data_IF_281470564801
#
_entry.id   IF_281470564801
#
_cell.length_a   1.000
_cell.length_b   1.000
_cell.length_c   1.000
_cell.angle_alpha   90.00
_cell.angle_beta   90.00
_cell.angle_gamma   90.00
#
_symmetry.space_group_name_H-M   'P 1'
#
loop_
_entity.id
_entity.type
_entity.pdbx_description
1 polymer ?
#
# COMPACT_ATOMS: atom_id res chain seq x y z
N UNK A 1 -20.80 2.65 0.35
CA UNK A 1 -19.95 3.46 1.01
C UNK A 1 -19.16 2.94 1.76
N UNK A 2 -19.53 1.22 2.43
CA UNK A 2 -18.73 1.23 3.44
C UNK A 2 -16.93 0.88 2.54
N UNK A 3 -16.77 0.46 1.43
CA UNK A 3 -15.55 -0.25 0.68
C UNK A 3 -14.88 1.07 0.53
N UNK A 4 -15.34 2.53 0.17
CA UNK A 4 -14.50 3.09 0.19
C UNK A 4 -13.80 4.31 1.71
N UNK A 5 -14.44 3.71 2.35
CA UNK A 5 -13.98 4.03 4.28
C UNK A 5 -12.77 3.00 4.13
N UNK A 6 -12.76 1.76 4.09
CA UNK A 6 -11.97 0.36 4.11
C UNK A 6 -10.78 0.89 3.08
N UNK A 7 -10.95 1.20 2.18
CA UNK A 7 -9.72 1.67 1.24
C UNK A 7 -9.07 2.79 1.67
N UNK A 8 -9.71 3.85 2.29
CA UNK A 8 -8.79 4.90 2.78
C UNK A 8 -8.35 4.25 4.03
N UNK A 9 -8.93 3.27 4.77
CA UNK A 9 -8.40 3.36 5.98
C UNK A 9 -7.22 1.92 5.78
N UNK A 10 -6.89 1.07 4.68
CA UNK A 10 -6.23 0.28 4.80
C UNK A 10 -4.61 1.03 3.57
N UNK A 11 -5.16 2.07 3.23
CA UNK A 11 -4.04 3.32 2.44
C UNK A 11 -3.66 3.96 3.64
N UNK A 12 -4.38 4.90 4.42
CA UNK A 12 -3.06 5.70 6.02
C UNK A 12 -2.38 4.35 6.66
N UNK A 13 -2.95 3.34 6.62
CA UNK A 13 -2.17 2.37 7.56
C UNK A 13 -1.33 1.96 6.89
N UNK A 14 -0.91 1.82 5.36
CA UNK A 14 -0.02 1.35 4.52
C UNK A 14 1.01 2.79 4.38
N UNK A 15 0.47 3.39 4.64
CA UNK A 15 1.55 5.43 4.36
C UNK A 15 1.91 5.27 5.53
N UNK A 16 1.52 4.77 7.16
CA UNK A 16 2.39 4.75 8.08
C UNK A 16 3.84 4.09 8.02
N UNK A 17 2.82 2.96 7.65
CA UNK A 17 4.18 1.80 7.75
C UNK A 17 5.07 2.61 6.61
N UNK A 18 5.05 2.60 5.66
CA UNK A 18 6.30 3.07 4.49
C UNK A 18 6.73 4.59 5.33
N UNK A 19 6.00 5.36 5.99
CA UNK A 19 7.25 6.67 6.83
C UNK A 19 7.84 5.63 8.09
N UNK A 20 7.22 4.88 8.69
CA UNK A 20 7.91 4.27 9.64
C UNK A 20 9.16 3.10 9.41
N UNK A 21 8.72 2.65 8.03
CA UNK A 21 10.30 1.89 7.31
C UNK A 21 11.02 2.97 7.32
N UNK A 22 10.59 3.75 6.35
CA UNK A 22 11.88 5.26 6.05
C UNK A 22 12.65 5.48 7.39
N UNK A 23 12.17 6.15 8.40
CA UNK A 23 12.43 6.41 10.09
C UNK A 23 13.46 5.06 10.26
N UNK A 24 12.75 3.68 9.86
CA UNK A 24 13.77 2.74 10.90
C UNK A 24 14.85 2.65 10.01
N UNK A 25 14.87 2.58 8.95
CA UNK A 25 16.33 2.89 8.11
C UNK A 25 16.79 3.91 8.06
N UNK A 26 16.71 5.01 8.42
CA UNK A 26 17.50 6.20 8.88
C UNK A 26 18.13 5.99 10.32
N UNK A 27 17.34 5.56 11.23
CA UNK A 27 18.05 6.06 12.58
C UNK A 27 18.72 4.97 13.25
N UNK A 28 20.01 5.20 13.54
CA UNK A 28 21.20 4.79 14.17
C UNK A 28 21.07 3.52 15.21
N UNK A 29 19.64 3.44 15.44
CA UNK A 29 19.03 2.58 16.77
C UNK A 29 19.01 0.98 16.59
N UNK A 30 19.60 0.33 15.94
CA UNK A 30 19.66 -1.20 15.17
C UNK A 30 19.81 -1.75 16.74
N UNK A 31 21.42 -1.44 17.07
CA UNK A 31 21.60 -2.41 18.31
C UNK A 31 22.23 -1.52 19.03
N UNK A 32 22.30 -2.13 20.24
CA UNK A 32 22.76 -1.09 21.27
C UNK A 32 23.56 -1.69 22.35
N UNK A 33 24.52 -1.27 22.60
CA UNK A 33 25.75 -1.58 23.83
C UNK A 33 24.60 -2.14 25.37
N UNK A 34 24.94 -3.78 25.30
CA UNK A 34 24.39 -4.35 26.64
C UNK A 34 24.48 -3.83 27.52
N UNK A 35 23.68 -3.62 28.85
CA UNK A 35 24.66 -3.50 30.08
C UNK A 35 24.21 -4.75 31.16
N UNK A 36 25.51 -5.48 30.49
CA UNK A 36 25.61 -7.05 31.55
C UNK A 36 26.61 -6.39 32.48
N UNK A 37 25.89 -6.76 33.70
CA UNK A 37 26.78 -6.91 35.18
C UNK A 37 26.99 -5.57 35.76
N UNK A 38 27.80 -5.54 36.38
CA UNK A 38 28.63 -4.71 37.70
C UNK A 38 29.24 -3.60 36.83
N UNK A 39 29.49 -3.85 35.51
CA UNK A 39 30.89 -2.75 35.00
C UNK A 39 30.19 -1.39 34.42
N UNK A 40 30.50 -0.54 36.15
CA UNK A 40 30.28 0.79 35.84
C UNK A 40 31.10 1.49 35.38
N UNK A 41 32.13 1.00 34.73
CA UNK A 41 33.13 1.49 34.06
C UNK A 41 33.23 1.87 32.75
N UNK A 42 32.24 1.44 32.03
CA UNK A 42 31.76 2.21 30.67
C UNK A 42 31.20 3.24 30.49
N UNK A 43 31.66 4.23 30.48
CA UNK A 43 30.85 6.19 30.56
C UNK A 43 30.27 5.60 29.04
N UNK A 44 30.56 4.52 28.04
CA UNK A 44 30.45 4.74 26.89
C UNK A 44 29.28 4.07 26.24
N UNK A 45 28.48 4.29 25.92
CA UNK A 45 27.35 3.65 25.05
C UNK A 45 27.21 3.56 23.17
N UNK A 46 27.83 2.47 23.01
CA UNK A 46 27.94 2.25 21.14
C UNK A 46 26.47 2.12 20.74
N UNK A 47 25.77 3.20 19.76
CA UNK A 47 24.36 2.45 19.07
C UNK A 47 24.91 2.07 17.72
N UNK A 48 24.73 1.21 17.01
CA UNK A 48 25.09 0.45 15.57
C UNK A 48 24.22 0.70 14.77
N UNK A 49 23.14 1.76 13.78
CA UNK A 49 22.56 1.81 12.78
C UNK A 49 23.30 0.92 11.50
N UNK A 50 22.16 1.24 10.53
CA UNK A 50 22.64 0.27 9.14
C UNK A 50 23.44 1.92 8.74
N UNK A 51 23.79 2.63 8.78
CA UNK A 51 24.56 4.15 8.20
C UNK A 51 25.44 4.45 8.76
N UNK A 52 25.46 4.63 9.94
CA UNK A 52 26.46 5.40 11.07
C UNK A 52 25.94 4.63 12.01
N UNK A 53 27.32 4.42 13.12
CA UNK A 53 27.40 4.28 14.14
C UNK A 53 27.92 5.21 14.87
N UNK A 54 27.19 5.67 16.13
CA UNK A 54 26.82 6.88 17.24
C UNK A 54 27.99 6.19 18.27
N UNK A 55 28.42 7.16 19.10
CA UNK A 55 28.87 7.02 20.83
C UNK A 55 28.49 7.93 21.81
N UNK A 56 27.56 7.75 22.62
CA UNK A 56 27.29 8.60 23.60
C UNK A 56 27.90 8.02 24.79
N UNK A 57 28.48 9.18 25.44
CA UNK A 57 29.27 9.35 26.21
C UNK A 57 28.90 10.09 27.25
N UNK A 58 28.77 9.45 28.79
CA UNK A 58 28.25 9.84 30.11
C UNK A 58 28.63 11.09 30.26
N UNK A 59 29.07 12.08 29.59
CA UNK A 59 29.49 13.47 29.19
C UNK A 59 28.49 14.36 28.95
N UNK A 60 27.32 13.53 28.38
CA UNK A 60 26.41 14.24 27.35
C UNK A 60 27.04 14.26 26.14
N UNK A 61 28.48 13.86 25.74
CA UNK A 61 28.51 14.18 24.25
C UNK A 61 28.08 13.06 23.13
N UNK A 62 27.26 13.29 22.32
CA UNK A 62 26.82 12.39 21.41
C UNK A 62 27.65 12.94 20.05
N UNK A 63 28.54 11.84 19.59
CA UNK A 63 28.90 11.57 18.41
C UNK A 63 28.37 10.83 17.53
N UNK A 64 28.44 11.14 16.35
CA UNK A 64 28.12 9.90 14.87
C UNK A 64 28.81 10.13 13.82
N UNK A 65 29.63 8.69 13.37
CA UNK A 65 30.49 8.01 12.20
C UNK A 65 29.72 7.61 11.52
N UNK A 66 29.64 8.02 9.70
CA UNK A 66 29.09 7.41 8.71
C UNK A 66 30.34 6.01 8.24
N UNK A 67 29.87 4.93 8.04
CA UNK A 67 30.49 3.87 7.18
C UNK A 67 31.37 4.27 6.22
N UNK A 68 32.81 4.17 6.47
CA UNK A 68 33.77 4.85 5.22
C UNK A 68 34.34 3.73 3.85
N UNK A 69 33.54 2.24 4.42
CA UNK A 69 34.01 1.46 3.48
C UNK A 69 32.88 0.53 3.39
N UNK A 70 32.17 0.08 2.36
CA UNK A 70 31.01 -0.64 2.45
C UNK A 70 31.45 -1.78 2.44
N UNK A 71 32.47 -2.40 2.44
CA UNK A 71 33.26 -3.54 1.95
C UNK A 71 33.68 -4.30 3.42
N UNK A 72 33.99 -3.28 3.91
CA UNK A 72 34.59 -3.80 5.41
C UNK A 72 33.53 -4.14 6.31
N UNK A 73 32.60 -3.97 6.39
CA UNK A 73 31.15 -4.38 6.92
C UNK A 73 30.96 -5.84 6.75
N UNK A 74 30.11 -6.19 7.53
CA UNK A 74 29.77 -7.73 7.82
C UNK A 74 28.76 -8.33 7.07
N UNK A 75 28.66 -8.59 6.09
CA UNK A 75 27.57 -9.42 5.00
C UNK A 75 26.18 -9.16 5.98
N UNK A 76 26.01 -9.46 6.90
CA UNK A 76 24.54 -9.24 7.57
C UNK A 76 23.79 -7.61 7.59
N UNK A 77 24.69 -6.58 7.74
CA UNK A 77 24.62 -5.51 7.87
C UNK A 77 24.21 -4.96 6.38
N UNK A 78 25.07 -5.72 5.25
CA UNK A 78 25.11 -5.21 3.71
C UNK A 78 23.98 -5.73 3.48
N UNK A 79 23.32 -6.84 3.90
CA UNK A 79 21.91 -7.84 3.48
C UNK A 79 20.95 -6.69 3.78
N UNK A 80 20.62 -6.57 5.21
CA UNK A 80 19.81 -5.61 5.92
C UNK A 80 19.57 -4.87 5.27
N UNK A 81 21.04 -3.36 4.90
CA UNK A 81 20.56 -2.71 4.01
C UNK A 81 20.25 -2.52 2.42
N UNK A 82 20.67 -3.36 1.88
CA UNK A 82 19.88 -3.78 0.30
C UNK A 82 18.64 -3.96 0.60
N UNK A 83 18.09 -5.04 1.47
CA UNK A 83 16.34 -5.12 1.98
C UNK A 83 15.82 -4.16 2.29
N UNK A 84 16.13 -3.14 3.10
CA UNK A 84 15.19 -2.13 3.45
C UNK A 84 15.32 -0.85 2.65
N UNK A 85 16.39 -1.09 1.55
CA UNK A 85 16.09 0.13 0.42
C UNK A 85 15.32 -0.42 -0.63
N UNK A 86 15.80 -1.97 -0.72
CA UNK A 86 14.24 -2.07 -2.03
C UNK A 86 13.20 -1.90 -1.11
N UNK A 87 12.95 -2.85 0.11
CA UNK A 87 11.33 -2.19 0.89
C UNK A 87 10.51 -0.73 0.78
N UNK A 88 12.01 0.13 0.84
CA UNK A 88 11.72 1.43 0.80
C UNK A 88 11.28 2.02 -0.91
N UNK A 89 12.05 1.65 -1.76
CA UNK A 89 11.72 1.96 -3.09
C UNK A 89 10.44 1.35 -3.33
N UNK A 90 10.16 -0.17 -3.14
CA UNK A 90 8.55 -0.63 -3.35
C UNK A 90 7.77 0.12 -2.46
N UNK A 91 7.77 0.21 -1.25
CA UNK A 91 6.69 0.86 -0.71
C UNK A 91 6.28 2.46 -1.22
N UNK A 92 7.46 3.21 -1.61
CA UNK A 92 7.13 4.17 -2.89
C UNK A 92 6.51 4.40 -4.25
N UNK A 93 6.93 3.55 -4.42
CA UNK A 93 5.92 3.07 -5.89
C UNK A 93 4.47 2.59 -5.61
N UNK A 94 4.44 1.57 -4.69
CA UNK A 94 3.05 1.23 -3.91
C UNK A 94 2.37 2.69 -3.46
N UNK A 95 2.66 3.42 -3.04
CA UNK A 95 2.25 4.59 -2.78
C UNK A 95 1.29 5.52 -4.05
N UNK A 96 2.20 5.47 -5.00
CA UNK A 96 2.00 6.07 -6.21
C UNK A 96 0.95 5.18 -6.97
N UNK A 97 1.18 4.03 -7.08
CA UNK A 97 0.00 3.10 -7.58
C UNK A 97 -1.53 3.09 -6.87
N UNK A 98 -1.09 3.05 -5.37
CA UNK A 98 -2.51 3.26 -4.75
C UNK A 98 -3.21 4.61 -4.84
N UNK A 99 -2.45 5.70 -4.62
CA UNK A 99 -3.04 7.19 -4.84
C UNK A 99 -3.80 7.31 -6.11
N UNK A 100 -3.26 6.64 -7.20
CA UNK A 100 -3.52 6.61 -8.40
C UNK A 100 -5.18 5.78 -8.67
N UNK A 101 -5.25 4.12 -7.90
CA UNK A 101 -6.01 3.64 -7.74
C UNK A 101 -7.13 3.84 -7.21
N UNK A 102 -6.92 4.98 -6.06
CA UNK A 102 -7.94 4.98 -5.18
C UNK A 102 -9.16 5.61 -5.70
N UNK A 103 -10.24 5.17 -5.42
CA UNK A 103 -12.19 6.14 -5.68
C UNK A 103 -11.91 7.68 -5.66
N UNK A 104 -11.72 7.93 -4.49
CA UNK A 104 -11.25 9.79 -4.18
C UNK A 104 -10.58 10.59 -5.04
N UNK A 105 -9.84 9.62 -5.63
CA UNK A 105 -8.85 10.41 -6.81
C UNK A 105 -9.61 10.87 -8.38
N UNK A 106 -9.94 12.13 -8.26
CA UNK A 106 -10.36 12.24 -9.87
C UNK A 106 -9.18 11.52 -11.17
N UNK A 107 -7.87 11.06 -11.14
CA UNK A 107 -7.94 10.79 -11.92
C UNK A 107 -7.81 9.47 -12.34
N UNK A 108 -8.12 9.39 -13.70
CA UNK A 108 -8.34 8.13 -14.67
C UNK A 108 -9.99 7.58 -14.14
N UNK A 109 -10.77 8.70 -14.17
CA UNK A 109 -12.47 7.97 -13.74
C UNK A 109 -12.69 6.97 -15.28
N UNK A 110 -13.54 6.30 -15.01
CA UNK A 110 -14.46 5.45 -15.98
C UNK A 110 -13.58 4.42 -16.64
N UNK A 111 -12.17 4.08 -16.03
CA UNK A 111 -11.40 2.83 -16.79
C UNK A 111 -11.27 2.18 -15.78
N UNK A 112 -10.97 1.00 -16.30
CA UNK A 112 -11.55 -0.57 -15.40
C UNK A 112 -9.82 -0.62 -14.86
N UNK A 113 -8.99 -0.01 -15.43
CA UNK A 113 -7.76 -0.15 -14.61
C UNK A 113 -6.97 0.53 -13.47
N UNK A 114 -8.19 1.16 -12.83
CA UNK A 114 -8.38 1.70 -11.43
C UNK A 114 -8.50 0.53 -10.87
N UNK A 115 -9.10 -0.10 -10.88
CA UNK A 115 -9.26 -1.38 -9.95
C UNK A 115 -7.67 -1.94 -9.53
N UNK A 116 -6.91 -2.46 -10.90
CA UNK A 116 -5.90 -2.63 -10.75
C UNK A 116 -4.79 -2.49 -10.45
N UNK A 117 -4.86 -0.68 -10.61
CA UNK A 117 -3.89 0.66 -9.56
C UNK A 117 -3.84 0.02 -8.15
N UNK A 118 -4.95 -0.16 -8.08
CA UNK A 118 -5.54 -0.22 -6.14
C UNK A 118 -4.67 -1.85 -5.83
N UNK A 119 -5.37 -2.75 -6.53
CA UNK A 119 -4.73 -4.18 -6.55
C UNK A 119 -3.14 -4.09 -6.18
N UNK A 120 -2.38 -3.77 -7.62
CA UNK A 120 -1.22 -3.42 -7.79
C UNK A 120 -0.32 -2.52 -6.93
N UNK A 121 -1.18 -1.58 -5.90
CA UNK A 121 -0.33 -1.03 -4.95
C UNK A 121 -0.27 -1.44 -3.49
N UNK A 122 -1.61 -2.54 -3.60
CA UNK A 122 -1.75 -3.32 -2.16
C UNK A 122 -0.57 -4.25 -1.98
N UNK A 123 -0.63 -4.93 -3.47
CA UNK A 123 0.54 -6.15 -3.50
C UNK A 123 1.91 -5.88 -3.45
N UNK A 124 2.12 -4.36 -3.78
CA UNK A 124 3.32 -3.82 -3.60
C UNK A 124 3.76 -3.54 -2.56
N UNK A 125 2.63 -3.06 -1.41
CA UNK A 125 2.84 -2.95 -0.06
C UNK A 125 3.10 -4.01 0.87
N UNK A 126 2.16 -5.33 0.63
CA UNK A 126 2.26 -6.33 1.20
C UNK A 126 4.38 -6.73 0.61
N UNK A 127 4.26 -7.19 -0.09
CA UNK A 127 5.29 -7.46 -0.46
C UNK A 127 7.05 -6.34 0.18
N UNK A 128 6.57 -4.88 0.06
CA UNK A 128 7.73 -4.38 0.70
C UNK A 128 7.60 -4.42 2.38
N UNK A 129 6.22 -5.06 2.92
CA UNK A 129 5.96 -5.06 4.02
C UNK A 129 7.10 -6.42 4.80
N UNK A 130 6.89 -7.49 3.71
CA UNK A 130 7.74 -8.70 4.11
C UNK A 130 8.92 -8.50 3.97
N UNK A 131 9.64 -7.80 3.10
CA UNK A 131 11.08 -7.45 2.82
C UNK A 131 11.39 -7.10 4.23
N UNK A 132 10.67 -5.96 4.75
CA UNK A 132 11.14 -5.15 5.87
C UNK A 132 11.40 -5.94 6.87
N UNK A 133 9.80 -7.17 6.88
CA UNK A 133 10.11 -7.70 7.99
C UNK A 133 11.26 -8.65 8.38
N UNK A 134 11.94 -9.31 7.07
CA UNK A 134 12.64 -10.40 6.91
C UNK A 134 14.02 -9.66 7.04
N UNK A 135 13.99 -8.32 6.84
CA UNK A 135 15.27 -7.57 7.50
C UNK A 135 15.80 -7.47 8.89
N UNK A 136 14.52 -6.87 9.39
CA UNK A 136 14.18 -6.64 10.96
C UNK A 136 14.47 -8.10 11.67
N UNK A 137 13.92 -8.76 11.27
CA UNK A 137 13.92 -10.48 12.21
C UNK A 137 15.60 -11.00 11.80
N UNK A 138 15.63 -11.28 10.69
CA UNK A 138 16.99 -11.36 11.10
C UNK A 138 18.04 -10.73 11.50
N UNK A 139 18.41 -9.47 11.71
CA UNK A 139 18.75 -9.05 12.30
C UNK A 139 18.73 -9.00 13.91
N UNK A 140 17.33 -9.04 14.07
CA UNK A 140 17.01 -9.30 15.64
C UNK A 140 17.27 -11.12 16.11
N UNK A 141 17.74 -11.66 14.84
CA UNK A 141 18.02 -12.97 15.43
C UNK A 141 19.72 -12.94 15.58
N UNK A 142 20.35 -11.93 14.62
CA UNK A 142 21.97 -12.28 14.80
C UNK A 142 22.13 -11.39 16.46
N UNK A 143 21.56 -10.29 16.84
CA UNK A 143 21.49 -9.69 18.09
C UNK A 143 21.36 -10.89 19.03
N UNK A 144 20.31 -11.51 19.02
CA UNK A 144 19.90 -12.32 20.44
C UNK A 144 20.98 -13.81 19.96
N UNK A 145 21.81 -14.05 18.92
CA UNK A 145 22.10 -15.54 18.80
C UNK A 145 24.04 -14.87 19.51
N UNK A 146 24.32 -13.73 19.40
CA UNK A 146 25.56 -12.86 19.58
C UNK A 146 25.97 -12.94 21.18
N UNK A 147 24.29 -12.16 21.73
CA UNK A 147 24.20 -12.05 22.75
C UNK A 147 23.99 -13.38 23.94
N UNK A 148 23.86 -14.52 23.62
CA UNK A 148 23.97 -15.64 24.16
C UNK A 148 25.11 -16.37 24.20
N UNK A 149 26.15 -16.34 22.76
CA UNK A 149 27.65 -16.73 22.88
C UNK A 149 28.84 -16.31 23.99
N UNK A 150 28.61 -17.56 24.91
CA UNK A 150 29.71 -17.33 25.27
C UNK A 150 31.17 -17.05 25.48
N UNK A 151 31.61 -17.50 24.28
CA UNK A 151 32.90 -16.94 23.65
C UNK A 151 32.98 -15.19 23.65
N UNK A 152 31.97 -14.78 23.42
CA UNK A 152 32.09 -12.72 23.14
C UNK A 152 32.27 -12.09 24.89
N UNK A 153 33.08 -11.20 24.45
CA UNK A 153 33.14 -10.78 26.47
C UNK A 153 31.99 -9.87 26.10
N UNK A 154 31.60 -9.48 27.46
CA UNK A 154 30.48 -8.88 27.96
C UNK A 154 30.70 -7.04 27.79
N UNK A 155 31.40 -6.88 27.31
CA UNK A 155 31.52 -6.02 26.40
C UNK A 155 31.41 -5.16 24.96
N UNK A 156 31.41 -6.46 24.83
CA UNK A 156 30.93 -6.60 22.84
C UNK A 156 29.40 -7.17 22.70
N UNK A 157 28.52 -7.33 23.67
CA UNK A 157 27.29 -7.40 23.30
C UNK A 157 26.62 -6.89 23.33
N UNK A 158 25.61 -7.02 22.46
CA UNK A 158 24.66 -5.71 22.03
C UNK A 158 23.07 -6.26 22.33
N UNK A 159 22.46 -5.61 22.18
CA UNK A 159 20.88 -5.66 22.83
C UNK A 159 20.41 -5.14 21.50
N UNK A 160 18.99 -5.59 21.29
CA UNK A 160 18.18 -5.09 20.25
C UNK A 160 17.60 -3.46 20.40
N UNK A 161 17.84 -2.55 19.57
CA UNK A 161 17.98 -1.50 19.42
C UNK A 161 16.37 -0.77 19.10
N UNK A 162 15.96 0.33 19.70
CA UNK A 162 14.79 0.80 18.98
C UNK A 162 13.77 0.78 17.99
N UNK A 163 14.54 1.00 17.17
CA UNK A 163 14.34 1.00 15.61
C UNK A 163 14.31 -0.55 15.01
N UNK A 164 14.69 -1.63 15.65
CA UNK A 164 13.96 -2.97 15.15
C UNK A 164 12.71 -2.44 15.86
N UNK A 165 12.43 -2.49 16.90
CA UNK A 165 10.94 -2.81 17.10
C UNK A 165 9.61 -1.52 16.20
N UNK A 166 10.45 -0.47 16.07
CA UNK A 166 9.61 0.42 15.04
C UNK A 166 9.22 -0.66 13.49
N UNK A 167 10.79 -1.13 13.41
CA UNK A 167 10.59 -2.29 12.03
C UNK A 167 9.69 -2.69 12.14
N UNK A 168 9.12 -3.53 13.38
CA UNK A 168 8.36 -4.90 13.18
C UNK A 168 6.87 -3.73 13.12
N UNK A 169 6.66 -2.57 13.88
CA UNK A 169 5.26 -2.08 13.64
C UNK A 169 5.52 -1.77 12.30
N UNK A 170 5.93 -0.99 11.95
CA UNK A 170 5.88 -0.57 10.26
C UNK A 170 5.76 -1.59 9.47
N UNK A 171 6.24 -2.34 9.64
CA UNK A 171 6.05 -4.24 8.16
C UNK A 171 4.84 -4.43 8.38
N UNK A 172 4.13 -4.84 10.00
CA UNK A 172 2.68 -5.42 10.52
C UNK A 172 1.97 -3.89 10.03
N UNK A 173 1.72 -3.08 9.98
CA UNK A 173 1.14 -1.90 8.96
C UNK A 173 0.96 -1.58 7.87
N UNK A 174 2.54 -2.11 7.35
CA UNK A 174 2.30 -2.10 5.82
C UNK A 174 1.21 -3.62 4.99
N UNK A 175 1.85 -4.48 5.87
CA UNK A 175 1.13 -5.79 5.90
C UNK A 175 -0.62 -5.91 5.59
N UNK A 176 -0.96 -5.01 7.32
CA UNK A 176 -2.49 -4.99 7.24
C UNK A 176 -3.28 -3.92 6.42
N UNK A 177 -2.47 -3.09 6.01
CA UNK A 177 -3.14 -2.15 5.06
C UNK A 177 -2.86 -2.28 3.87
N UNK A 178 -1.82 -3.11 3.30
CA UNK A 178 -1.89 -3.54 1.80
C UNK A 178 -2.77 -4.84 1.72
N UNK A 179 -3.23 -5.79 2.73
CA UNK A 179 -4.43 -6.39 2.47
C UNK A 179 -5.92 -5.88 2.54
N UNK A 180 -5.64 -5.04 3.57
CA UNK A 180 -7.17 -3.99 3.27
C UNK A 180 -7.17 -3.29 1.91
N UNK A 181 -6.52 -3.07 1.46
CA UNK A 181 -6.51 -2.53 0.16
C UNK A 181 -7.09 -3.42 -1.12
N UNK A 182 -5.96 -5.01 -0.76
CA UNK A 182 -6.79 -5.36 -1.91
C UNK A 182 -7.58 -5.92 -1.93
N UNK A 183 -8.23 -6.56 -0.61
CA UNK A 183 -9.82 -6.99 -0.01
C UNK A 183 -10.86 -6.16 -0.62
N UNK A 184 -10.61 -4.88 -0.30
CA UNK A 184 -11.56 -3.69 -0.51
C UNK A 184 -11.85 -3.40 -2.11
N UNK A 185 -10.78 -3.90 -2.77
CA UNK A 185 -11.20 -3.85 -4.57
C UNK A 185 -11.65 -5.15 -4.78
N UNK A 186 -11.73 -6.32 -4.20
CA UNK A 186 -12.49 -7.49 -4.79
C UNK A 186 -13.85 -7.56 -4.67
N UNK A 187 -14.60 -6.12 -3.86
CA UNK A 187 -16.01 -6.59 -3.82
C UNK A 187 -16.74 -5.81 -4.87
N UNK A 188 -16.04 -5.36 -6.00
CA UNK A 188 -16.59 -5.20 -7.25
C UNK A 188 -16.57 -6.24 -8.39
N UNK A 189 -17.50 -7.45 -7.92
CA UNK A 189 -17.84 -8.01 -8.92
C UNK A 189 -17.90 -7.59 -10.47
N UNK A 190 -17.32 -7.43 -11.61
CA UNK A 190 -17.67 -6.79 -12.50
C UNK A 190 -19.55 -6.99 -12.92
N UNK A 191 -19.90 -5.67 -13.18
CA UNK A 191 -21.58 -5.85 -13.35
C UNK A 191 -21.19 -6.54 -14.99
N UNK A 192 -21.25 -7.58 -14.98
CA UNK A 192 -21.71 -8.01 -16.31
C UNK A 192 -22.47 -7.69 -17.11
N UNK A 193 -22.83 -6.64 -17.99
CA UNK A 193 -24.18 -6.27 -18.50
C UNK A 193 -24.66 -7.67 -19.26
N UNK A 194 -26.14 -7.39 -18.75
CA UNK A 194 -26.90 -8.68 -19.21
C UNK A 194 -27.10 -8.51 -20.81
N UNK A 195 -26.03 -9.36 -21.17
CA UNK A 195 -26.23 -9.66 -22.66
C UNK A 195 -27.76 -10.12 -22.51
N UNK A 196 -28.60 -9.09 -23.39
CA UNK A 196 -29.94 -9.71 -23.72
C UNK A 196 -30.01 -10.88 -24.75
N UNK A 197 -30.07 -12.14 -23.90
CA UNK A 197 -29.98 -13.21 -25.01
C UNK A 197 -31.05 -13.05 -25.97
N UNK A 198 -30.35 -13.17 -27.03
CA UNK A 198 -31.46 -12.65 -28.87
C UNK A 198 -32.54 -13.70 -28.54
N UNK A 199 -33.51 -13.34 -28.02
CA UNK A 199 -34.98 -14.20 -27.84
C UNK A 199 -34.90 -14.83 -29.66
N UNK A 200 -34.55 -16.19 -29.26
CA UNK A 200 -35.01 -17.02 -30.46
C UNK A 200 -36.56 -17.29 -31.10
N UNK A 201 -36.93 -16.66 -31.67
CA UNK A 201 -37.96 -16.41 -32.44
C UNK A 201 -38.34 -17.37 -33.40
N UNK A 202 -38.57 -18.75 -32.78
CA UNK A 202 -39.31 -19.98 -33.41
C UNK A 202 -40.40 -19.34 -33.75
N UNK A 203 -39.76 -19.32 -35.55
CA UNK A 203 -41.02 -19.24 -36.23
C UNK A 203 -41.34 -20.69 -37.13
N UNK A 204 -42.52 -21.37 -35.84
CA UNK A 204 -43.82 -22.31 -36.52
C UNK A 204 -44.29 -21.66 -37.85
N UNK A 205 -43.96 -21.97 -38.76
CA UNK A 205 -44.85 -21.40 -40.07
C UNK A 205 -46.56 -22.40 -39.60
N UNK A 206 -47.42 -21.96 -39.39
CA UNK A 206 -48.69 -22.24 -39.58
C UNK A 206 -49.24 -21.78 -40.11
N UNK A 207 -49.96 -22.13 -41.24
CA UNK A 207 -50.69 -21.75 -42.76
C UNK A 207 -52.19 -21.51 -41.75
N UNK A 208 -52.61 -20.11 -41.43
CA UNK A 208 -54.42 -19.72 -41.43
C UNK A 208 -54.65 -18.66 -42.73
N UNK A 209 -55.77 -18.86 -42.78
CA UNK A 209 -56.11 -18.55 -44.05
C UNK A 209 -56.05 -16.80 -44.39
N UNK A 210 -56.30 -16.10 -45.43
CA UNK A 210 -56.54 -15.00 -45.84
C UNK A 210 -58.23 -14.45 -44.76
N UNK A 211 -58.26 -13.49 -43.95
CA UNK A 211 -59.29 -12.90 -44.07
C UNK A 211 -59.13 -11.44 -44.99
N UNK A 212 -59.81 -11.08 -46.25
CA UNK A 212 -59.93 -9.84 -46.73
C UNK A 212 -60.52 -8.40 -45.86
N UNK A 213 -60.32 -7.71 -45.23
CA UNK A 213 -60.87 -6.32 -44.55
C UNK A 213 -61.81 -5.44 -46.00
N UNK A 214 -62.90 -4.95 -45.86
CA UNK A 214 -63.60 -4.29 -46.80
C UNK A 214 -63.39 -2.70 -47.00
N UNK A 215 -63.19 -2.17 -47.70
CA UNK A 215 -62.70 -1.11 -48.04
C UNK A 215 -63.68 0.63 -47.64
N UNK A 216 -62.87 1.56 -47.36
CA UNK A 216 -63.00 2.94 -47.36
C UNK A 216 -64.01 3.10 -46.49
N UNK A 217 -62.96 4.32 -45.76
CA UNK A 217 -63.36 5.53 -45.87
C UNK A 217 -62.33 6.82 -45.69
N UNK A 218 -62.38 7.69 -46.59
CA UNK A 218 -61.21 8.84 -46.37
C UNK A 218 -62.25 9.64 -45.44
N UNK A 219 -61.40 10.95 -45.01
CA UNK A 219 -61.33 11.80 -43.99
C UNK A 219 -59.98 12.44 -44.72
N UNK A 220 -59.90 13.38 -45.19
CA UNK A 220 -58.76 14.72 -44.79
C UNK A 220 -58.99 15.29 -43.57
N UNK A 221 -57.82 15.25 -43.25
CA UNK A 221 -57.07 16.59 -42.42
C UNK A 221 -55.56 16.62 -41.74
N UNK A 222 -55.11 17.58 -43.11
CA UNK A 222 -53.81 17.58 -42.39
C UNK A 222 -54.21 19.20 -41.38
N UNK A 223 -53.54 19.60 -40.47
CA UNK A 223 -51.94 19.80 -40.76
C UNK A 223 -50.77 20.55 -39.37
N UNK A 224 -50.06 20.45 -39.88
CA UNK A 224 -49.03 21.22 -39.42
C UNK A 224 -48.20 20.78 -38.01
N UNK A 225 -47.17 20.97 -38.42
CA UNK A 225 -45.94 21.09 -37.61
C UNK A 225 -45.67 22.00 -37.10
N UNK A 226 -45.44 21.50 -35.32
CA UNK A 226 -44.78 22.42 -34.87
C UNK A 226 -43.12 22.38 -33.38
N UNK A 227 -42.37 22.35 -34.25
CA UNK A 227 -40.86 22.21 -33.57
C UNK A 227 -41.24 23.31 -32.47
N UNK A 228 -40.74 22.61 -31.29
CA UNK A 228 -40.78 23.51 -29.89
C UNK A 228 -39.50 22.82 -29.34
N UNK A 229 -38.41 23.96 -29.50
CA UNK A 229 -37.10 23.92 -28.76
C UNK A 229 -37.52 24.78 -27.64
N UNK A 230 -37.48 23.50 -26.53
CA UNK A 230 -37.12 23.59 -25.11
C UNK A 230 -36.01 24.17 -24.97
N UNK A 231 -35.61 25.67 -24.78
CA UNK A 231 -34.03 25.92 -24.13
C UNK A 231 -34.96 26.34 -22.74
N UNK A 232 -34.39 25.43 -22.03
CA UNK A 232 -34.31 25.01 -20.31
C UNK A 232 -33.30 26.26 -19.64
N UNK A 233 -33.71 27.42 -19.31
CA UNK A 233 -32.88 28.45 -18.49
C UNK A 233 -32.59 27.36 -17.43
N UNK A 234 -31.43 27.41 -16.53
CA UNK A 234 -31.03 27.36 -15.24
C UNK A 234 -31.18 28.75 -14.40
N UNK A 235 -31.91 28.36 -13.73
CA UNK A 235 -31.99 30.09 -12.62
C UNK A 235 -31.34 29.57 -11.81
N UNK A 236 -30.54 29.89 -10.57
CA UNK A 236 -29.43 30.03 -9.56
C UNK A 236 -28.64 30.60 -9.41
N UNK A 237 -29.03 31.53 -9.19
CA UNK A 237 -27.92 33.06 -8.40
C UNK A 237 -28.82 33.37 -7.00
N UNK A 238 -28.09 33.38 -6.26
CA UNK A 238 -28.60 34.05 -4.71
C UNK A 238 -28.66 32.73 -3.72
N UNK A 239 -27.99 32.51 -2.71
CA UNK A 239 -27.49 33.24 -1.48
C UNK A 239 -25.85 32.88 -0.76
#
# INVERSE_FOLDING_TARGET
MASAAVQLLGFLLSFLGMVGTLITTILPHWRRTAHVGTNILTAVSYLKGLWMECVWHSTGIYQCQVYRSLLALPQDLQAARALMVISCLLSGMACACAVIGMKCTRCAKGTPAKTTFAILGGALFILAGLLCMVAVSWTTNDVVQNFYNPLLPSSMKFEIGQALYLGFISSSLSLIGGTLLCLSCQDETPYRPYQAQPRATTATATTAPAYQPPAAYKDNRAPSVTSATHSGYRLNDYV
#
